data_IF_870479086933
#
_entry.id   IF_870479086933
#
_cell.length_a   1.000
_cell.length_b   1.000
_cell.length_c   1.000
_cell.angle_alpha   90.00
_cell.angle_beta   90.00
_cell.angle_gamma   90.00
#
_symmetry.space_group_name_H-M   'P 1'
#
loop_
_entity.id
_entity.type
_entity.pdbx_description
1 polymer ?
#
# COMPACT_ATOMS: atom_id res chain seq x y z
N UNK A 1 11.59 11.25 -9.13
CA UNK A 1 11.80 10.18 -8.55
C UNK A 1 12.31 8.65 -8.97
N UNK A 2 12.19 8.62 -9.94
CA UNK A 2 12.93 7.50 -10.50
C UNK A 2 14.67 7.10 -10.50
N UNK A 3 15.38 8.46 -10.84
CA UNK A 3 16.40 8.44 -10.71
C UNK A 3 17.01 7.91 -9.25
N UNK A 4 16.65 8.55 -8.41
CA UNK A 4 16.88 8.47 -7.01
C UNK A 4 16.92 6.56 -6.56
N UNK A 5 15.89 6.05 -6.85
CA UNK A 5 15.65 4.48 -6.49
C UNK A 5 16.48 3.99 -6.78
N UNK A 6 16.85 4.06 -8.52
CA UNK A 6 17.71 2.80 -9.20
C UNK A 6 19.50 3.58 -8.37
N UNK A 7 19.51 4.65 -7.90
CA UNK A 7 21.10 4.82 -6.86
C UNK A 7 20.99 4.35 -5.63
N UNK A 8 19.88 4.17 -5.04
CA UNK A 8 19.47 3.40 -3.79
C UNK A 8 19.63 1.83 -4.11
N UNK A 9 19.36 1.43 -4.98
CA UNK A 9 19.44 -0.10 -5.08
C UNK A 9 21.18 -0.24 -6.01
N UNK A 10 21.64 0.80 -6.76
CA UNK A 10 22.89 0.56 -7.04
C UNK A 10 23.94 0.15 -6.24
N UNK A 11 24.02 1.45 -5.06
CA UNK A 11 24.73 0.99 -3.82
C UNK A 11 25.07 -0.05 -3.20
N UNK A 12 23.64 -0.59 -3.04
CA UNK A 12 23.35 -2.12 -2.28
C UNK A 12 24.28 -3.04 -2.84
N UNK A 13 24.30 -2.88 -4.51
CA UNK A 13 25.18 -4.36 -5.04
C UNK A 13 27.06 -4.34 -4.73
N UNK A 14 26.94 -5.44 -4.60
CA UNK A 14 28.42 -5.79 -4.45
C UNK A 14 29.60 -5.23 -6.16
N UNK A 15 30.67 -4.74 -6.14
CA UNK A 15 31.21 -4.42 -7.11
C UNK A 15 31.27 -5.36 -8.36
N UNK A 16 31.17 -7.05 -8.04
CA UNK A 16 30.89 -7.33 -9.59
C UNK A 16 29.75 -7.36 -10.00
N UNK A 17 28.61 -7.31 -9.22
CA UNK A 17 27.32 -6.91 -9.71
C UNK A 17 27.00 -5.22 -10.25
N UNK A 18 27.82 -3.93 -9.76
CA UNK A 18 28.13 -3.07 -10.44
C UNK A 18 28.46 -2.86 -11.91
N UNK A 19 29.21 -3.78 -11.53
CA UNK A 19 29.84 -3.73 -13.37
C UNK A 19 29.35 -4.61 -13.87
N UNK A 20 28.20 -5.81 -13.79
CA UNK A 20 27.29 -6.14 -14.38
C UNK A 20 25.99 -4.87 -14.77
N UNK A 21 25.66 -4.42 -13.52
CA UNK A 21 24.55 -3.42 -14.07
C UNK A 21 24.93 -2.14 -14.99
N UNK A 22 26.40 -1.56 -15.51
CA UNK A 22 27.11 -1.16 -15.85
C UNK A 22 27.28 -1.95 -17.34
N UNK A 23 27.23 -2.98 -17.62
CA UNK A 23 26.98 -3.49 -19.07
C UNK A 23 26.08 -3.55 -19.47
N UNK A 24 24.57 -3.91 -18.58
CA UNK A 24 23.54 -4.46 -18.85
C UNK A 24 22.82 -2.91 -19.64
N UNK A 25 23.05 -1.69 -18.64
CA UNK A 25 23.18 -0.18 -19.08
C UNK A 25 22.99 0.31 -20.24
N UNK A 26 24.52 0.07 -20.56
CA UNK A 26 25.19 0.14 -21.51
C UNK A 26 24.98 -0.35 -22.60
N UNK A 27 24.29 -1.87 -22.97
CA UNK A 27 24.01 -2.63 -24.04
C UNK A 27 22.50 -1.76 -24.12
N UNK A 28 21.72 -1.72 -23.17
CA UNK A 28 20.32 -1.21 -23.39
C UNK A 28 20.28 0.00 -24.12
N UNK A 29 21.49 0.76 -23.89
CA UNK A 29 21.35 1.99 -24.46
C UNK A 29 22.02 1.70 -26.22
N UNK A 30 22.66 1.03 -26.48
CA UNK A 30 22.91 0.65 -27.74
C UNK A 30 21.98 0.40 -28.39
N UNK A 31 20.58 -0.19 -27.95
CA UNK A 31 19.62 -0.99 -28.74
C UNK A 31 18.90 0.39 -28.74
N UNK A 32 18.81 1.12 -29.52
CA UNK A 32 17.92 2.20 -30.01
C UNK A 32 16.49 2.32 -30.06
N UNK A 33 16.06 0.76 -29.76
CA UNK A 33 14.41 0.11 -29.55
C UNK A 33 14.08 0.64 -27.92
N UNK A 34 14.82 0.30 -27.30
CA UNK A 34 15.02 0.23 -26.14
C UNK A 34 15.35 1.95 -24.97
N UNK A 35 13.94 2.53 -24.68
CA UNK A 35 14.56 3.76 -23.85
C UNK A 35 14.53 3.34 -22.47
N UNK A 36 15.95 3.82 -21.82
CA UNK A 36 16.73 3.41 -20.40
C UNK A 36 15.23 4.10 -19.05
N UNK A 37 15.10 5.16 -19.48
CA UNK A 37 13.71 5.97 -18.90
C UNK A 37 12.17 4.92 -19.03
N UNK A 38 12.13 3.93 -20.05
CA UNK A 38 10.98 3.35 -19.61
C UNK A 38 11.67 2.23 -18.95
N UNK A 39 12.81 2.03 -18.62
CA UNK A 39 13.03 0.61 -18.05
C UNK A 39 13.04 0.71 -16.30
N UNK A 40 12.77 -0.29 -15.67
CA UNK A 40 12.85 -0.28 -14.00
C UNK A 40 14.03 -1.37 -13.66
N UNK A 41 14.36 -1.39 -12.56
CA UNK A 41 15.95 -2.11 -12.09
C UNK A 41 15.05 -1.67 -10.61
N UNK A 42 14.77 -3.81 -10.30
CA UNK A 42 14.35 -4.32 -9.28
C UNK A 42 14.77 -5.37 -8.77
N UNK A 43 14.63 -5.73 -7.29
CA UNK A 43 15.37 -6.23 -6.51
C UNK A 43 14.08 -7.84 -7.04
N UNK A 44 14.95 -8.34 -7.43
CA UNK A 44 14.24 -9.82 -7.95
C UNK A 44 13.75 -10.93 -6.77
N UNK A 45 13.23 -11.73 -6.22
CA UNK A 45 12.74 -13.13 -5.61
C UNK A 45 12.63 -14.14 -6.26
N UNK A 46 13.12 -14.75 -5.96
CA UNK A 46 12.72 -16.01 -7.36
C UNK A 46 12.42 -17.53 -6.73
N UNK A 47 10.91 -17.64 -7.06
CA UNK A 47 10.38 -18.85 -6.04
C UNK A 47 10.76 -19.76 -7.21
N UNK A 48 10.98 -21.18 -6.71
CA UNK A 48 11.92 -22.25 -7.37
C UNK A 48 9.97 -23.14 -7.72
N UNK A 49 8.95 -22.99 -7.20
CA UNK A 49 7.53 -23.51 -7.10
C UNK A 49 6.47 -22.92 -7.61
N UNK A 50 7.00 -21.18 -8.50
CA UNK A 50 6.03 -20.46 -8.74
C UNK A 50 5.72 -20.88 -9.91
N UNK A 51 4.18 -21.12 -10.33
CA UNK A 51 4.20 -21.08 -11.96
C UNK A 51 4.63 -19.96 -12.65
N UNK A 52 5.37 -20.55 -13.92
CA UNK A 52 5.07 -19.21 -15.39
C UNK A 52 3.68 -18.67 -15.43
N UNK A 53 3.24 -19.01 -15.19
CA UNK A 53 1.18 -18.72 -15.56
C UNK A 53 0.95 -17.27 -14.43
N UNK A 54 1.58 -17.09 -12.84
CA UNK A 54 1.44 -16.28 -12.24
C UNK A 54 2.21 -15.21 -12.85
N UNK A 55 3.22 -15.49 -13.72
CA UNK A 55 3.74 -14.14 -13.79
C UNK A 55 3.33 -13.31 -14.90
N UNK A 56 2.28 -13.48 -15.43
CA UNK A 56 1.56 -13.04 -16.32
C UNK A 56 1.98 -12.33 -17.53
N UNK A 57 3.09 -12.69 -18.11
CA UNK A 57 4.01 -13.31 -19.23
C UNK A 57 4.94 -11.62 -19.29
N UNK A 58 5.44 -11.96 -18.08
CA UNK A 58 5.94 -10.85 -17.59
C UNK A 58 7.76 -10.95 -18.45
N UNK A 59 8.16 -10.65 -19.22
CA UNK A 59 9.81 -10.44 -19.89
C UNK A 59 10.57 -9.58 -19.57
N UNK A 60 11.45 -10.25 -18.66
CA UNK A 60 12.78 -9.48 -18.21
C UNK A 60 13.63 -9.17 -18.98
N UNK A 61 14.19 -8.17 -19.32
CA UNK A 61 15.52 -7.69 -20.35
C UNK A 61 16.50 -8.08 -19.66
N UNK A 62 16.91 -8.22 -18.57
CA UNK A 62 18.28 -8.40 -17.95
C UNK A 62 18.10 -9.06 -16.76
N UNK A 63 19.09 -10.00 -16.00
CA UNK A 63 18.80 -10.16 -14.74
C UNK A 63 20.28 -10.35 -14.13
N UNK A 64 20.38 -9.91 -13.06
CA UNK A 64 21.83 -10.15 -12.61
C UNK A 64 21.22 -10.64 -10.88
N UNK A 65 22.24 -11.83 -11.12
CA UNK A 65 22.52 -12.93 -10.06
C UNK A 65 23.56 -12.23 -8.67
N UNK A 66 23.37 -11.51 -7.79
CA UNK A 66 24.37 -11.38 -6.66
C UNK A 66 24.66 -12.43 -5.73
N UNK A 67 25.20 -12.52 -4.80
CA UNK A 67 25.88 -13.18 -3.89
C UNK A 67 24.58 -13.60 -2.78
N UNK A 68 23.83 -12.23 -2.07
CA UNK A 68 22.98 -12.13 -1.37
C UNK A 68 21.56 -12.09 -2.00
N UNK A 69 21.70 -11.33 -3.49
CA UNK A 69 20.36 -10.79 -3.67
C UNK A 69 20.40 -11.23 -5.06
N UNK A 70 19.37 -10.87 -5.70
CA UNK A 70 18.70 -10.94 -7.00
C UNK A 70 18.19 -9.91 -7.93
N UNK A 71 18.50 -9.19 -9.01
CA UNK A 71 18.34 -8.29 -9.73
C UNK A 71 17.70 -8.29 -11.06
N UNK A 72 16.53 -7.17 -11.30
CA UNK A 72 15.68 -7.52 -12.75
C UNK A 72 16.11 -5.98 -13.17
N UNK A 73 15.81 -6.04 -14.38
CA UNK A 73 15.55 -4.83 -15.73
C UNK A 73 14.51 -5.12 -16.36
N UNK A 74 13.31 -4.62 -16.31
CA UNK A 74 12.16 -4.54 -16.71
C UNK A 74 11.64 -3.01 -17.82
N UNK A 75 11.17 -3.71 -18.75
CA UNK A 75 10.61 -2.46 -19.99
C UNK A 75 9.27 -2.34 -19.38
N UNK A 76 8.83 -1.06 -19.48
CA UNK A 76 7.46 -1.05 -18.97
C UNK A 76 6.43 -1.51 -19.75
N UNK A 77 6.51 -1.85 -21.32
CA UNK A 77 5.48 -3.08 -21.87
C UNK A 77 5.63 -4.43 -21.09
N UNK A 78 6.35 -4.81 -20.71
CA UNK A 78 6.79 -6.16 -20.27
C UNK A 78 6.43 -5.54 -18.82
N UNK A 79 6.24 -4.67 -17.52
CA UNK A 79 5.55 -4.52 -16.22
C UNK A 79 4.59 -3.79 -16.44
N UNK A 80 3.52 -3.50 -17.20
CA UNK A 80 2.43 -3.02 -17.36
C UNK A 80 1.33 -3.40 -18.60
N UNK A 81 0.14 -3.29 -18.55
CA UNK A 81 -1.34 -3.88 -19.49
C UNK A 81 -1.30 -2.44 -20.65
N UNK A 82 -1.80 -2.58 -21.71
CA UNK A 82 -2.09 -1.73 -22.34
C UNK A 82 -2.92 -0.71 -21.54
N UNK A 83 -3.91 -0.78 -20.85
CA UNK A 83 -4.72 -0.25 -19.78
C UNK A 83 -3.83 0.75 -18.99
N UNK A 84 -2.45 0.57 -18.42
CA UNK A 84 -1.70 0.99 -17.40
C UNK A 84 -1.72 0.63 -16.20
N UNK A 85 -2.04 -0.54 -15.95
CA UNK A 85 -2.25 -1.19 -15.01
C UNK A 85 -1.01 -1.96 -14.56
N UNK A 86 -0.71 -2.74 -13.50
CA UNK A 86 0.71 -3.48 -13.09
C UNK A 86 0.52 -4.88 -13.47
N UNK A 87 1.04 -5.99 -14.46
CA UNK A 87 0.84 -7.09 -14.08
C UNK A 87 1.10 -7.56 -13.30
N UNK A 88 2.41 -7.49 -12.65
CA UNK A 88 2.98 -8.05 -11.20
C UNK A 88 3.27 -7.15 -10.20
N UNK A 89 2.46 -7.58 -8.62
CA UNK A 89 3.12 -5.87 -7.85
C UNK A 89 4.35 -6.09 -7.34
N UNK A 90 4.53 -4.97 -6.95
CA UNK A 90 5.98 -4.50 -6.96
C UNK A 90 5.93 -4.38 -5.52
N UNK A 91 6.44 -4.71 -4.40
CA UNK A 91 6.48 -4.36 -3.09
C UNK A 91 7.68 -3.63 -3.05
N UNK A 92 8.36 -2.75 -2.18
CA UNK A 92 9.45 -2.17 -1.91
C UNK A 92 10.36 -2.27 -2.81
N UNK A 93 10.20 -1.79 -4.39
CA UNK A 93 10.73 -2.25 -5.23
C UNK A 93 11.89 -3.54 -5.44
N UNK A 94 10.57 -4.37 -5.00
CA UNK A 94 10.59 -6.11 -5.29
C UNK A 94 9.69 -6.45 -5.51
N UNK A 95 10.00 -7.50 -6.89
CA UNK A 95 9.26 -8.48 -7.59
C UNK A 95 9.61 -9.88 -7.54
N UNK A 96 8.13 -10.73 -7.75
CA UNK A 96 8.61 -12.29 -7.30
C UNK A 96 8.43 -12.76 -8.74
N UNK A 97 9.42 -13.70 -9.16
CA UNK A 97 9.23 -14.11 -10.44
C UNK A 97 9.53 -15.78 -9.93
N UNK A 98 9.05 -16.64 -11.27
CA UNK A 98 9.01 -18.04 -11.00
C UNK A 98 10.75 -18.40 -11.39
N UNK A 99 11.17 -19.09 -11.10
CA UNK A 99 12.91 -19.65 -11.96
C UNK A 99 12.32 -19.71 -13.07
N UNK A 100 11.36 -20.53 -13.61
CA UNK A 100 10.89 -20.62 -15.16
C UNK A 100 11.10 -19.52 -16.07
N UNK A 101 10.14 -18.32 -15.89
CA UNK A 101 10.66 -17.01 -16.27
C UNK A 101 12.28 -16.74 -16.48
N UNK A 102 12.87 -16.36 -15.22
CA UNK A 102 14.58 -16.19 -15.35
C UNK A 102 15.21 -17.11 -16.69
N UNK A 103 14.91 -18.86 -16.14
CA UNK A 103 15.48 -19.76 -17.26
C UNK A 103 15.20 -18.94 -18.41
N UNK A 104 13.78 -19.24 -18.60
CA UNK A 104 13.51 -18.53 -20.66
C UNK A 104 13.86 -17.32 -21.18
N UNK A 105 15.14 -16.60 -20.66
CA UNK A 105 15.63 -15.69 -20.35
C UNK A 105 16.95 -15.61 -20.80
N UNK A 106 17.85 -16.91 -20.99
CA UNK A 106 18.62 -17.44 -21.05
C UNK A 106 19.32 -17.76 -22.37
N UNK A 107 18.28 -18.57 -23.41
CA UNK A 107 18.10 -18.57 -24.69
C UNK A 107 18.45 -17.05 -25.14
N UNK A 108 17.25 -16.29 -24.96
CA UNK A 108 17.57 -14.87 -25.84
C UNK A 108 18.65 -14.39 -25.60
N UNK A 109 19.16 -14.37 -24.28
CA UNK A 109 20.71 -13.51 -24.57
C UNK A 109 21.77 -14.28 -25.11
N UNK A 110 21.77 -15.14 -25.08
CA UNK A 110 22.78 -16.26 -25.55
C UNK A 110 22.77 -16.21 -27.32
N UNK A 111 21.74 -15.71 -27.42
CA UNK A 111 21.04 -15.38 -28.92
C UNK A 111 21.76 -14.55 -29.41
N UNK A 112 21.53 -13.37 -28.83
CA UNK A 112 22.20 -12.30 -28.88
C UNK A 112 23.51 -11.45 -28.68
N UNK A 113 24.46 -12.20 -28.05
CA UNK A 113 25.69 -12.23 -28.28
C UNK A 113 26.76 -12.97 -29.11
N UNK A 114 25.60 -14.16 -29.52
CA UNK A 114 26.33 -15.10 -30.76
C UNK A 114 26.43 -14.26 -32.01
N UNK A 115 25.11 -13.30 -32.54
CA UNK A 115 24.77 -12.71 -33.78
C UNK A 115 26.04 -11.25 -33.58
N UNK A 116 26.75 -11.11 -32.06
CA UNK A 116 27.80 -9.98 -31.99
C UNK A 116 28.97 -10.42 -32.30
N UNK A 117 29.05 -11.67 -32.97
CA UNK A 117 30.87 -11.87 -33.67
C UNK A 117 31.25 -10.79 -34.60
N UNK A 118 32.21 -10.52 -34.81
CA UNK A 118 32.97 -9.65 -35.32
C UNK A 118 32.90 -9.82 -36.68
N UNK A 119 32.05 -9.34 -37.71
CA UNK A 119 32.05 -9.41 -38.76
C UNK A 119 32.92 -9.10 -39.94
N UNK A 120 33.59 -10.03 -40.44
CA UNK A 120 35.48 -9.48 -41.52
C UNK A 120 34.40 -8.68 -42.06
N UNK A 121 35.01 -7.46 -42.48
CA UNK A 121 35.14 -6.72 -43.61
C UNK A 121 34.03 -7.33 -44.96
N UNK A 122 32.92 -6.89 -45.32
CA UNK A 122 32.07 -6.59 -46.15
C UNK A 122 32.01 -5.75 -47.35
N UNK A 123 33.14 -6.15 -48.32
CA UNK A 123 33.28 -5.54 -49.64
C UNK A 123 31.42 -5.03 -49.98
N UNK A 124 31.50 -3.89 -50.31
CA UNK A 124 30.05 -3.43 -50.97
C UNK A 124 29.78 -3.93 -52.21
N UNK A 125 28.87 -4.50 -53.03
CA UNK A 125 28.57 -4.51 -54.08
C UNK A 125 27.65 -3.18 -55.02
N UNK A 126 27.84 -3.01 -56.19
CA UNK A 126 27.60 -1.87 -56.79
C UNK A 126 25.93 -1.80 -57.17
N UNK A 127 25.73 -0.87 -57.58
CA UNK A 127 23.88 -1.18 -57.43
C UNK A 127 22.48 -1.71 -58.36
N UNK A 128 22.28 -2.25 -58.52
CA UNK A 128 21.42 -2.79 -59.67
C UNK A 128 20.15 -1.83 -60.44
N UNK A 129 19.60 -2.57 -61.64
CA UNK A 129 19.24 -1.90 -62.05
C UNK A 129 17.49 -1.68 -62.26
N UNK A 130 16.53 -0.17 -62.31
CA UNK A 130 14.97 -0.13 -62.30
C UNK A 130 14.27 -0.72 -63.98
N UNK A 131 13.77 -1.68 -63.98
CA UNK A 131 12.89 -2.03 -65.16
C UNK A 131 11.83 -2.86 -65.13
N UNK A 132 10.90 -2.97 -65.58
CA UNK A 132 10.02 -3.85 -65.91
C UNK A 132 8.72 -4.26 -65.00
N UNK A 133 7.40 -3.63 -64.25
CA UNK A 133 6.54 -4.28 -64.12
C UNK A 133 5.35 -3.32 -65.27
N UNK A 134 5.15 -3.35 -66.14
CA UNK A 134 3.82 -3.41 -67.16
C UNK A 134 3.28 -4.11 -67.96
N UNK A 135 2.00 -4.87 -67.58
CA UNK A 135 1.47 -5.61 -68.66
C UNK A 135 0.90 -6.76 -67.90
N UNK A 136 -0.62 -6.42 -66.76
CA UNK A 136 -1.77 -7.29 -67.09
C UNK A 136 -2.87 -6.31 -67.47
N UNK A 137 -3.31 -6.47 -68.45
CA UNK A 137 -4.74 -5.93 -68.92
C UNK A 137 -4.62 -6.42 -70.57
N UNK A 138 -6.32 -7.97 -70.54
CA UNK A 138 -7.16 -7.69 -71.75
C UNK A 138 -8.16 -9.25 -71.60
N UNK A 139 -9.13 -8.65 -71.33
CA UNK A 139 -10.08 -9.48 -71.88
C UNK A 139 -10.58 -10.82 -70.95
N UNK A 140 -12.07 -10.91 -70.70
CA UNK A 140 -13.19 -10.69 -71.72
C UNK A 140 -14.30 -9.88 -71.43
N UNK A 141 -14.82 -8.87 -72.05
CA UNK A 141 -15.89 -8.15 -72.12
C UNK A 141 -17.43 -8.70 -72.20
N UNK A 142 -17.20 -9.79 -72.37
CA UNK A 142 -18.53 -10.42 -72.70
C UNK A 142 -19.84 -11.42 -71.55
N UNK A 143 -19.09 -11.27 -70.56
CA UNK A 143 -20.31 -11.78 -69.31
C UNK A 143 -20.79 -10.76 -68.92
N UNK A 144 -21.05 -9.37 -69.57
CA UNK A 144 -21.46 -7.95 -68.88
C UNK A 144 -23.15 -7.54 -69.09
N UNK A 145 -23.74 -8.54 -70.57
CA UNK A 145 -24.57 -7.82 -70.57
C UNK A 145 -25.87 -8.86 -70.38
N UNK A 146 -25.43 -9.91 -69.87
CA UNK A 146 -26.51 -10.62 -69.39
C UNK A 146 -26.86 -10.46 -67.27
N UNK A 147 -26.31 -9.51 -67.07
CA UNK A 147 -26.50 -9.38 -65.57
C UNK A 147 -27.23 -8.37 -65.66
N UNK A 148 -27.47 -7.20 -66.22
CA UNK A 148 -28.17 -6.02 -66.11
C UNK A 148 -29.56 -6.14 -65.65
N UNK A 149 -30.13 -7.18 -66.15
CA UNK A 149 -32.00 -6.79 -66.13
C UNK A 149 -32.49 -7.65 -64.70
N UNK A 150 -31.51 -8.22 -64.04
CA UNK A 150 -31.92 -9.07 -62.95
C UNK A 150 -31.59 -7.93 -61.72
N UNK A 151 -30.18 -7.29 -61.57
CA UNK A 151 -29.94 -6.05 -60.99
C UNK A 151 -30.51 -4.95 -60.23
N UNK A 152 -31.62 -4.84 -61.02
CA UNK A 152 -32.38 -3.32 -60.38
C UNK A 152 -33.41 -3.94 -59.47
N UNK A 153 -33.90 -4.85 -59.29
CA UNK A 153 -34.52 -5.45 -57.92
C UNK A 153 -33.89 -5.86 -56.89
N UNK A 154 -32.67 -5.92 -57.42
CA UNK A 154 -31.57 -6.93 -56.20
C UNK A 154 -31.25 -5.45 -55.23
N UNK A 155 -30.75 -4.55 -56.14
CA UNK A 155 -30.25 -2.85 -55.71
C UNK A 155 -31.25 -2.41 -54.74
N UNK A 156 -32.92 -2.63 -55.36
CA UNK A 156 -33.47 -1.99 -53.86
C UNK A 156 -34.11 -2.56 -53.17
N UNK A 157 -33.79 -4.12 -53.10
CA UNK A 157 -33.96 -4.87 -52.03
C UNK A 157 -32.47 -4.38 -51.18
N UNK A 158 -31.14 -4.30 -51.42
CA UNK A 158 -30.40 -3.90 -51.08
C UNK A 158 -30.10 -2.79 -50.21
N UNK A 159 -30.62 -1.86 -51.04
CA UNK A 159 -31.21 -0.20 -50.49
C UNK A 159 -31.65 -0.17 -49.41
N UNK A 160 -33.18 -1.10 -49.33
CA UNK A 160 -34.46 -1.19 -47.91
C UNK A 160 -33.60 -1.79 -47.23
N UNK A 161 -32.85 -2.90 -47.33
CA UNK A 161 -32.07 -3.53 -46.03
C UNK A 161 -31.12 -2.58 -45.55
N UNK A 162 -30.27 -2.12 -45.82
CA UNK A 162 -29.57 -0.94 -45.63
C UNK A 162 -30.02 -0.10 -44.88
N UNK A 163 -31.38 0.38 -45.33
CA UNK A 163 -31.70 1.68 -44.39
C UNK A 163 -32.59 0.94 -43.54
N UNK A 164 -33.07 -0.15 -43.54
CA UNK A 164 -33.41 -0.84 -42.07
C UNK A 164 -32.16 -1.20 -41.12
N UNK A 165 -31.21 -1.58 -41.48
CA UNK A 165 -30.28 -1.38 -40.66
C UNK A 165 -29.67 -0.26 -39.97
N UNK A 166 -29.16 0.52 -41.01
CA UNK A 166 -29.18 2.11 -40.25
C UNK A 166 -30.37 2.54 -39.28
N UNK A 167 -31.55 2.19 -39.74
CA UNK A 167 -32.87 2.54 -38.45
C UNK A 167 -32.28 2.05 -37.40
N UNK A 168 -32.04 0.92 -37.26
CA UNK A 168 -32.13 -0.44 -36.02
C UNK A 168 -30.92 0.21 -34.92
N UNK A 169 -29.44 0.39 -35.92
CA UNK A 169 -28.68 0.74 -35.30
C UNK A 169 -28.45 2.76 -34.71
N UNK A 170 -29.66 3.13 -35.55
CA UNK A 170 -29.71 4.85 -34.52
C UNK A 170 -30.37 4.39 -33.59
N UNK A 171 -31.21 3.32 -33.89
CA UNK A 171 -32.25 3.00 -32.29
C UNK A 171 -31.19 2.86 -31.35
N UNK A 172 -30.73 1.79 -31.59
CA UNK A 172 -29.54 1.02 -30.74
C UNK A 172 -28.90 2.11 -30.08
N UNK A 173 -27.87 2.84 -30.79
CA UNK A 173 -27.19 3.80 -30.30
C UNK A 173 -28.15 5.42 -29.46
N UNK A 174 -29.60 5.13 -29.81
CA UNK A 174 -29.69 6.57 -28.97
C UNK A 174 -30.32 5.57 -27.55
N UNK A 175 -30.85 4.45 -27.82
CA UNK A 175 -30.63 3.73 -26.24
C UNK A 175 -29.63 3.70 -25.59
N UNK A 176 -28.62 3.15 -26.41
CA UNK A 176 -27.20 3.06 -25.38
C UNK A 176 -26.69 4.39 -25.19
N UNK A 177 -27.11 5.58 -25.48
CA UNK A 177 -26.67 6.76 -25.53
C UNK A 177 -27.26 7.50 -24.63
N UNK A 178 -29.05 7.41 -24.17
CA UNK A 178 -29.64 7.47 -23.15
C UNK A 178 -28.97 6.89 -22.33
N UNK A 179 -28.66 5.92 -22.26
CA UNK A 179 -28.23 5.11 -21.24
C UNK A 179 -27.20 5.34 -20.04
N UNK A 180 -26.01 5.70 -21.43
CA UNK A 180 -24.87 6.36 -20.65
C UNK A 180 -24.87 7.44 -20.14
N UNK A 181 -25.75 8.42 -20.92
CA UNK A 181 -26.35 9.89 -20.02
C UNK A 181 -26.66 9.74 -19.28
N UNK A 182 -28.04 8.85 -19.03
CA UNK A 182 -28.39 8.66 -17.40
C UNK A 182 -28.33 8.09 -16.37
N UNK A 183 -27.43 7.20 -17.06
CA UNK A 183 -26.45 6.56 -15.98
C UNK A 183 -24.95 7.25 -15.36
N UNK A 184 -24.39 8.18 -16.32
CA UNK A 184 -23.80 8.53 -15.86
C UNK A 184 -23.44 9.63 -14.89
N UNK A 185 -24.88 9.93 -14.43
CA UNK A 185 -25.41 11.02 -12.47
C UNK A 185 -24.36 10.19 -11.44
N UNK A 186 -24.01 9.08 -11.48
CA UNK A 186 -22.77 9.02 -10.55
C UNK A 186 -21.68 8.05 -11.34
N UNK A 187 -21.38 9.08 -12.09
CA UNK A 187 -19.77 9.09 -11.55
C UNK A 187 -19.57 10.00 -10.46
N UNK A 188 -19.56 9.75 -9.24
CA UNK A 188 -19.39 10.21 -7.99
C UNK A 188 -17.95 10.29 -8.45
N UNK A 189 -17.60 11.62 -8.52
CA UNK A 189 -15.86 12.32 -8.84
C UNK A 189 -15.28 11.64 -7.39
N UNK A 190 -14.71 10.64 -7.08
CA UNK A 190 -13.95 9.81 -5.69
C UNK A 190 -13.99 10.86 -5.14
N UNK A 191 -14.43 11.60 -3.92
CA UNK A 191 -14.96 12.19 -3.08
C UNK A 191 -13.17 12.47 -2.46
N UNK A 192 -11.74 12.26 -3.28
CA UNK A 192 -10.88 12.11 -2.14
C UNK A 192 -10.51 13.40 -2.06
N UNK A 193 -11.06 14.37 -2.14
CA UNK A 193 -10.53 15.66 -1.42
C UNK A 193 -10.98 15.40 0.50
N UNK A 194 -9.52 15.18 0.76
CA UNK A 194 -9.37 15.35 2.24
C UNK A 194 -10.33 16.47 2.74
N UNK A 195 -10.39 16.61 3.80
CA UNK A 195 -11.19 17.38 4.55
C UNK A 195 -10.47 18.43 5.20
N UNK A 196 -9.98 19.15 5.00
CA UNK A 196 -9.60 20.27 5.52
C UNK A 196 -9.04 20.53 6.82
N UNK A 197 -10.61 20.32 7.37
CA UNK A 197 -10.42 20.91 8.66
C UNK A 197 -10.36 19.52 9.60
N UNK A 198 -10.25 18.32 9.08
CA UNK A 198 -9.98 16.93 9.56
C UNK A 198 -8.30 17.22 10.37
N UNK A 199 -8.05 16.84 12.10
CA UNK A 199 -7.00 16.78 12.64
C UNK A 199 -6.03 18.44 12.99
N UNK A 200 -7.06 19.77 12.52
CA UNK A 200 -6.54 20.99 13.04
C UNK A 200 -7.19 20.93 14.46
N UNK A 201 -6.24 22.17 15.02
CA UNK A 201 -6.94 21.92 16.37
C UNK A 201 -8.06 22.64 16.77
N UNK A 202 -8.75 22.00 17.30
CA UNK A 202 -10.27 22.45 18.11
C UNK A 202 -9.59 22.97 19.33
N UNK A 203 -9.02 23.00 20.60
CA UNK A 203 -8.59 23.37 21.54
C UNK A 203 -7.53 22.22 22.42
N UNK A 204 -6.57 23.68 23.39
CA UNK A 204 -5.71 22.65 23.91
C UNK A 204 -6.51 22.46 25.40
N UNK A 205 -6.47 21.21 25.55
CA UNK A 205 -6.43 20.22 27.63
C UNK A 205 -5.33 21.03 28.48
N UNK A 206 -5.16 20.05 29.03
CA UNK A 206 -4.21 20.10 30.24
C UNK A 206 -3.06 19.24 29.49
N UNK A 207 -1.83 19.91 30.33
CA UNK A 207 -0.54 19.78 30.25
C UNK A 207 -0.19 18.62 31.57
N UNK A 208 0.01 17.99 31.22
CA UNK A 208 0.15 16.53 32.27
C UNK A 208 1.86 16.44 33.07
N UNK A 209 2.62 17.17 32.68
CA UNK A 209 3.95 17.03 32.35
C UNK A 209 4.69 15.85 32.64
N UNK A 210 4.36 15.04 31.82
CA UNK A 210 5.32 13.80 30.78
C UNK A 210 4.14 13.02 29.99
N UNK A 211 5.20 12.66 29.03
CA UNK A 211 5.02 12.26 27.51
C UNK A 211 3.72 11.93 28.11
N UNK A 212 2.59 11.72 26.82
CA UNK A 212 1.04 11.00 26.94
C UNK A 212 1.40 9.75 26.04
N UNK A 213 1.85 8.73 26.53
CA UNK A 213 2.02 7.83 25.52
C UNK A 213 0.77 6.59 25.07
N UNK A 214 -0.42 6.62 25.89
CA UNK A 214 -1.63 5.63 25.86
C UNK A 214 -3.13 6.81 25.76
N UNK A 215 -3.95 6.82 25.01
CA UNK A 215 -5.33 6.86 24.99
C UNK A 215 -6.40 6.28 24.67
N UNK A 216 -7.50 6.43 25.61
CA UNK A 216 -8.54 5.65 25.10
C UNK A 216 -9.79 5.76 25.89
N UNK A 217 -11.03 5.89 24.64
CA UNK A 217 -12.13 6.43 25.33
C UNK A 217 -13.05 4.78 26.19
N UNK A 218 -13.47 4.94 27.12
CA UNK A 218 -14.04 3.85 27.89
C UNK A 218 -15.63 3.96 28.01
N UNK A 219 -16.40 2.68 27.84
CA UNK A 219 -17.97 2.84 27.52
C UNK A 219 -18.47 3.73 28.62
N UNK A 220 -18.28 3.90 29.56
CA UNK A 220 -18.50 5.09 30.52
C UNK A 220 -18.48 6.31 30.07
N UNK A 221 -17.67 6.58 28.92
CA UNK A 221 -17.15 8.13 28.26
C UNK A 221 -16.34 8.49 29.01
N UNK A 222 -15.58 8.17 29.68
CA UNK A 222 -14.52 8.91 30.34
C UNK A 222 -13.19 8.34 29.18
N UNK A 223 -12.45 9.73 29.26
CA UNK A 223 -10.94 8.70 28.46
C UNK A 223 -10.34 9.15 29.62
N UNK A 224 -9.11 8.01 29.56
CA UNK A 224 -8.24 7.31 30.27
C UNK A 224 -6.99 7.62 29.45
N UNK A 225 -5.83 8.49 29.78
CA UNK A 225 -4.44 9.05 29.97
C UNK A 225 -3.45 7.90 30.66
N UNK A 226 -2.75 7.30 29.64
CA UNK A 226 -1.65 6.69 30.33
C UNK A 226 -0.39 7.37 29.94
N UNK A 227 0.87 7.28 30.76
CA UNK A 227 2.03 8.52 30.87
C UNK A 227 3.17 7.89 30.58
N UNK A 228 4.18 8.44 30.33
CA UNK A 228 5.52 7.54 30.20
C UNK A 228 6.30 7.32 31.86
N UNK A 229 5.75 8.25 32.69
CA UNK A 229 5.79 7.71 34.37
C UNK A 229 5.21 6.90 34.92
N UNK A 230 3.97 6.44 34.24
CA UNK A 230 2.94 5.17 34.96
C UNK A 230 1.92 6.20 35.59
N UNK A 231 1.49 6.93 34.97
CA UNK A 231 0.30 7.70 35.47
C UNK A 231 -0.81 7.41 34.87
N UNK A 232 -2.14 7.14 35.43
CA UNK A 232 -3.06 6.88 34.78
C UNK A 232 -4.22 8.15 35.09
N UNK A 233 -4.56 9.48 34.28
CA UNK A 233 -5.35 10.31 34.19
C UNK A 233 -6.64 10.09 33.68
N UNK A 234 -7.93 10.23 34.49
CA UNK A 234 -9.03 10.51 33.69
C UNK A 234 -9.71 11.77 32.94
N UNK A 235 -10.18 12.34 31.84
CA UNK A 235 -10.95 13.38 31.47
C UNK A 235 -12.17 12.93 31.08
N UNK A 236 -12.76 14.16 31.36
CA UNK A 236 -13.76 14.30 30.70
C UNK A 236 -13.77 14.72 29.08
N UNK A 237 -15.04 14.63 28.37
CA UNK A 237 -15.00 15.24 26.48
C UNK A 237 -14.46 16.68 26.07
N UNK A 238 -14.48 17.25 27.67
CA UNK A 238 -13.52 18.50 27.52
C UNK A 238 -12.26 18.89 27.83
N UNK A 239 -11.73 17.50 27.69
CA UNK A 239 -10.39 17.29 28.25
C UNK A 239 -9.91 17.87 29.73
N UNK A 240 -11.16 17.97 30.50
CA UNK A 240 -11.20 18.51 32.01
C UNK A 240 -10.60 17.09 32.83
N UNK A 241 -9.30 17.42 33.38
CA UNK A 241 -8.78 16.04 34.76
C UNK A 241 -10.15 16.23 35.48
N UNK A 242 -10.84 14.83 36.29
CA UNK A 242 -11.12 14.07 36.85
C UNK A 242 -10.52 13.57 37.96
N UNK A 243 -9.35 12.42 37.86
CA UNK A 243 -8.59 12.32 38.64
C UNK A 243 -7.30 12.08 37.92
N UNK A 244 -6.41 11.66 38.97
CA UNK A 244 -4.89 10.96 38.98
C UNK A 244 -5.02 9.57 39.34
N UNK A 245 -4.30 8.54 39.00
CA UNK A 245 -3.52 7.85 39.67
C UNK A 245 -1.81 6.83 39.29
N UNK A 246 -1.43 6.84 40.19
CA UNK A 246 0.20 5.72 39.76
C UNK A 246 0.20 4.78 39.63
N UNK A 247 -0.49 3.89 39.46
CA UNK A 247 -0.37 2.60 39.71
C UNK A 247 1.32 2.14 39.25
N UNK A 248 1.55 2.59 37.90
CA UNK A 248 3.00 1.67 37.85
C UNK A 248 4.14 2.93 38.14
N UNK A 249 5.56 2.15 37.74
CA UNK A 249 6.82 2.84 37.91
C UNK A 249 7.46 3.26 36.65
N UNK A 250 6.58 2.52 35.63
CA UNK A 250 7.37 2.85 34.05
C UNK A 250 6.09 2.94 33.04
N UNK A 251 6.06 3.33 31.90
CA UNK A 251 5.98 3.80 30.95
C UNK A 251 4.64 2.67 30.63
N UNK A 252 2.95 3.20 30.48
CA UNK A 252 1.94 3.13 29.91
C UNK A 252 1.72 2.72 28.81
N UNK A 253 2.77 2.01 27.89
CA UNK A 253 2.87 2.20 26.28
C UNK A 253 1.58 1.76 25.70
N UNK A 254 0.50 1.15 26.31
CA UNK A 254 -0.68 0.89 25.41
C UNK A 254 -1.89 0.89 26.26
N UNK A 255 -2.90 1.07 26.30
CA UNK A 255 -4.17 0.90 26.70
C UNK A 255 -5.61 0.16 25.47
N UNK A 256 -6.29 -0.69 26.28
CA UNK A 256 -7.24 -1.13 25.74
C UNK A 256 -8.36 -1.60 26.41
N UNK A 257 -9.64 -1.15 25.93
CA UNK A 257 -10.66 -2.19 26.11
C UNK A 257 -11.08 -2.67 24.99
N UNK A 258 -11.79 -3.78 25.54
CA UNK A 258 -12.44 -5.02 24.86
C UNK A 258 -14.44 -4.83 24.90
N UNK A 259 -14.29 -5.33 23.94
CA UNK A 259 -15.63 -6.31 23.52
C UNK A 259 -16.27 -6.63 24.86
N UNK A 260 -15.38 -7.29 25.88
CA UNK A 260 -15.88 -8.02 27.36
C UNK A 260 -15.99 -7.15 28.18
N UNK A 261 -15.37 -6.11 28.46
CA UNK A 261 -15.65 -4.77 29.31
C UNK A 261 -14.37 -5.03 29.75
N UNK A 262 -13.28 -5.61 29.53
CA UNK A 262 -11.64 -5.70 30.39
C UNK A 262 -11.23 -4.66 29.63
N UNK A 263 -10.35 -4.02 30.64
CA UNK A 263 -9.29 -2.91 30.46
C UNK A 263 -8.01 -3.30 30.74
N UNK A 264 -7.10 -3.35 29.55
CA UNK A 264 -5.63 -3.70 29.87
C UNK A 264 -4.48 -2.70 29.88
N UNK A 265 -3.47 -3.18 30.12
CA UNK A 265 -2.17 -1.47 29.91
C UNK A 265 -1.61 -2.44 30.04
N UNK A 266 -0.54 -2.04 28.76
CA UNK A 266 0.89 -2.64 28.67
C UNK A 266 1.84 -1.58 29.14
N UNK A 267 2.87 -2.84 29.95
CA UNK A 267 3.80 -2.04 30.90
C UNK A 267 5.29 -2.65 30.63
N UNK A 268 6.71 -2.44 30.41
CA UNK A 268 6.87 -3.03 29.39
C UNK A 268 6.76 -4.58 29.23
N UNK A 269 7.64 -5.49 29.64
CA UNK A 269 7.22 -7.08 28.99
C UNK A 269 5.38 -7.28 29.41
N UNK A 270 5.22 -7.25 30.23
CA UNK A 270 3.56 -7.36 30.97
C UNK A 270 2.30 -6.71 30.19
N UNK A 271 1.70 -7.51 30.63
CA UNK A 271 -0.14 -6.68 30.37
C UNK A 271 -0.90 -6.88 32.21
N UNK A 272 -1.04 -5.77 32.13
CA UNK A 272 -2.38 -5.75 33.88
C UNK A 272 -3.52 -5.64 33.07
N UNK A 273 -4.52 -6.21 33.92
CA UNK A 273 -5.65 -5.55 34.22
C UNK A 273 -6.12 -4.56 35.06
N UNK A 274 -6.74 -3.69 34.41
CA UNK A 274 -7.15 -2.65 35.74
C UNK A 274 -8.67 -1.86 35.68
N UNK A 275 -9.43 -1.89 36.90
CA UNK A 275 -10.13 -0.69 37.27
C UNK A 275 -10.96 0.31 35.86
N UNK A 276 -11.77 0.56 35.75
CA UNK A 276 -12.37 1.37 35.36
C UNK A 276 -11.55 2.87 35.64
N UNK A 277 -11.15 3.13 37.04
CA UNK A 277 -10.41 3.89 37.90
C UNK A 277 -8.88 4.02 37.57
N UNK A 278 -8.52 2.78 36.59
CA UNK A 278 -7.17 2.51 36.82
C UNK A 278 -6.16 1.88 37.41
N UNK A 279 -7.07 1.46 38.21
CA UNK A 279 -6.28 0.52 39.59
C UNK A 279 -5.87 -0.46 38.83
N UNK A 280 -4.91 -0.87 39.58
CA UNK A 280 -4.79 -2.67 38.93
C UNK A 280 -5.27 -3.45 39.55
N UNK A 281 -5.89 -4.39 38.74
CA UNK A 281 -6.35 -5.87 39.55
C UNK A 281 -5.30 -6.64 39.64
N UNK A 282 -5.07 -7.32 38.64
CA UNK A 282 -3.54 -8.20 38.65
C UNK A 282 -2.72 -8.54 37.22
N UNK A 283 -1.17 -8.97 37.74
CA UNK A 283 -0.59 -8.73 36.14
C UNK A 283 -1.23 -10.35 35.62
N UNK A 284 -1.75 -10.37 34.18
CA UNK A 284 -1.83 -11.26 33.40
C UNK A 284 -0.96 -12.39 33.22
N UNK A 285 0.09 -11.98 32.78
CA UNK A 285 1.29 -13.27 32.56
C UNK A 285 1.92 -13.74 33.82
N UNK A 286 1.38 -14.64 34.32
CA UNK A 286 1.88 -15.59 35.28
C UNK A 286 3.48 -16.08 35.29
N UNK A 287 4.16 -16.33 36.19
CA UNK A 287 5.82 -16.52 36.37
C UNK A 287 5.70 -17.97 34.84
N UNK A 288 4.70 -18.86 34.80
CA UNK A 288 4.97 -19.94 34.00
C UNK A 288 4.22 -19.72 32.52
N UNK A 289 3.85 -18.57 32.25
CA UNK A 289 3.68 -18.15 31.32
C UNK A 289 4.23 -17.85 30.01
N UNK A 290 4.10 -18.45 28.52
CA UNK A 290 4.72 -17.40 27.56
C UNK A 290 5.22 -16.09 27.69
N UNK A 291 6.47 -15.56 27.79
CA UNK A 291 6.80 -14.29 27.82
C UNK A 291 6.62 -13.57 26.67
N UNK A 292 6.60 -12.52 26.69
CA UNK A 292 6.89 -11.51 25.35
C UNK A 292 8.63 -11.20 25.17
N UNK A 293 8.60 -11.27 23.66
CA UNK A 293 9.98 -11.44 23.58
C UNK A 293 10.86 -9.79 24.01
N UNK A 294 9.76 -8.63 23.45
CA UNK A 294 10.33 -7.24 24.05
C UNK A 294 9.35 -6.87 24.67
N UNK A 295 9.17 -5.30 24.62
CA UNK A 295 8.28 -4.73 25.54
C UNK A 295 6.86 -4.58 24.52
N UNK A 296 5.82 -4.62 25.45
CA UNK A 296 4.64 -4.50 24.13
C UNK A 296 3.95 -2.95 24.14
N UNK A 297 3.96 -2.81 23.09
CA UNK A 297 3.94 -1.09 22.97
C UNK A 297 2.52 -0.85 21.86
N UNK A 298 1.58 -2.23 21.28
CA UNK A 298 0.42 -1.67 20.59
C UNK A 298 -0.48 -3.11 21.50
N UNK A 299 -1.57 -3.05 22.05
CA UNK A 299 -2.60 -3.92 22.36
C UNK A 299 -3.88 -3.41 21.40
N UNK A 300 -4.48 -4.05 20.70
CA UNK A 300 -5.82 -4.23 20.34
C UNK A 300 -6.84 -5.25 19.79
N UNK A 301 -8.23 -4.83 19.94
CA UNK A 301 -8.81 -5.90 19.94
C UNK A 301 -9.65 -5.91 18.45
N UNK A 302 -9.59 -6.95 17.65
CA UNK A 302 -9.68 -7.01 16.20
C UNK A 302 -10.95 -8.12 15.97
N UNK A 303 -11.93 -7.96 15.04
CA UNK A 303 -12.94 -8.84 14.44
C UNK A 303 -12.95 -10.07 15.17
N UNK A 304 -13.42 -10.86 15.33
CA UNK A 304 -13.67 -12.02 15.76
C UNK A 304 -13.15 -12.31 17.15
N UNK A 305 -13.16 -11.31 18.09
CA UNK A 305 -12.48 -11.25 19.55
C UNK A 305 -11.16 -11.67 19.50
N UNK A 306 -10.54 -11.60 18.86
CA UNK A 306 -9.10 -11.81 18.49
C UNK A 306 -8.40 -10.54 19.07
N UNK A 307 -7.63 -10.75 20.72
CA UNK A 307 -6.85 -9.63 20.80
C UNK A 307 -5.09 -9.79 20.37
N UNK A 308 -4.93 -8.65 19.48
CA UNK A 308 -3.49 -8.72 19.35
C UNK A 308 -2.54 -7.76 20.59
N UNK A 309 -1.03 -8.31 20.45
CA UNK A 309 -0.05 -7.54 21.37
C UNK A 309 1.13 -6.98 20.26
N UNK A 310 1.64 -6.19 20.19
CA UNK A 310 2.20 -5.69 19.06
C UNK A 310 3.76 -5.13 20.21
N UNK A 311 5.01 -5.73 19.68
CA UNK A 311 6.25 -5.26 20.44
C UNK A 311 7.35 -4.78 20.14
N UNK A 312 8.54 -4.12 20.75
CA UNK A 312 9.21 -3.25 20.22
C UNK A 312 9.94 -3.85 19.35
N UNK A 313 10.04 -5.19 19.25
CA UNK A 313 11.04 -6.04 18.15
C UNK A 313 10.21 -6.43 16.70
N UNK A 314 9.18 -6.05 16.61
CA UNK A 314 8.53 -6.40 15.81
C UNK A 314 7.92 -7.44 15.48
N UNK A 315 7.29 -7.94 16.60
CA UNK A 315 7.02 -9.58 16.44
C UNK A 315 5.20 -9.12 17.00
N UNK A 316 4.42 -9.75 16.71
CA UNK A 316 2.45 -9.72 17.03
C UNK A 316 2.52 -11.08 17.08
N UNK A 317 1.46 -10.89 18.36
CA UNK A 317 1.02 -11.75 19.22
C UNK A 317 -0.30 -11.59 19.27
N UNK A 318 -0.68 -12.71 19.63
CA UNK A 318 -2.24 -13.09 19.96
C UNK A 318 -2.58 -13.54 21.18
N UNK A 319 -3.71 -13.09 21.71
CA UNK A 319 -3.81 -13.20 23.21
C UNK A 319 -5.21 -13.71 23.04
N UNK A 320 -5.52 -14.34 24.49
CA UNK A 320 -6.96 -14.69 24.64
C UNK A 320 -7.04 -13.27 25.62
N UNK A 321 -9.01 -13.29 26.09
CA UNK A 321 -9.31 -12.50 27.20
C UNK A 321 -8.17 -12.62 28.75
N UNK A 322 -7.89 -13.65 29.08
CA UNK A 322 -6.77 -13.90 30.34
C UNK A 322 -5.47 -12.83 29.94
N UNK A 323 -5.34 -12.36 28.78
CA UNK A 323 -4.18 -11.98 28.59
C UNK A 323 -2.87 -12.55 28.43
N UNK A 324 -3.29 -14.35 28.39
CA UNK A 324 -2.58 -15.46 27.94
C UNK A 324 -1.68 -15.27 26.40
N UNK A 325 -0.76 -15.49 25.96
CA UNK A 325 0.02 -15.75 24.84
C UNK A 325 -0.74 -16.87 23.85
N UNK A 326 -1.57 -16.57 23.16
CA UNK A 326 -2.18 -18.24 22.14
C UNK A 326 -1.41 -18.84 21.13
N UNK A 327 -0.68 -17.37 20.32
CA UNK A 327 -0.65 -17.56 19.36
C UNK A 327 1.18 -16.91 19.12
N UNK A 328 2.06 -16.90 18.45
CA UNK A 328 2.85 -15.95 17.69
C UNK A 328 2.90 -15.82 16.64
N UNK A 329 1.91 -14.64 15.77
CA UNK A 329 1.32 -14.43 14.44
C UNK A 329 2.26 -13.99 13.83
N UNK A 330 3.40 -12.95 13.91
CA UNK A 330 4.67 -12.76 13.41
C UNK A 330 5.90 -12.53 14.02
N UNK A 331 6.70 -13.70 13.65
CA UNK A 331 7.89 -13.47 14.83
C UNK A 331 8.96 -12.58 13.84
N UNK A 332 9.30 -11.72 14.46
CA UNK A 332 10.29 -10.36 13.80
C UNK A 332 10.46 -10.19 12.93
N UNK A 333 9.53 -10.42 11.69
CA UNK A 333 9.79 -10.50 10.40
C UNK A 333 9.87 -8.60 9.98
N UNK A 334 9.00 -7.88 11.01
CA UNK A 334 8.89 -6.12 10.46
C UNK A 334 9.96 -5.38 11.08
N UNK A 335 11.10 -6.23 11.78
CA UNK A 335 12.42 -5.77 11.81
C UNK A 335 11.77 -4.43 12.86
N UNK A 336 11.10 -3.78 13.08
CA UNK A 336 10.83 -2.44 14.03
C UNK A 336 10.21 -2.69 14.93
N UNK A 337 9.44 -1.46 16.07
CA UNK A 337 8.85 -1.34 16.74
C UNK A 337 6.89 -1.20 16.64
N UNK A 338 6.57 -2.08 16.89
CA UNK A 338 5.14 -1.91 16.84
C UNK A 338 4.58 -1.05 17.26
N UNK A 339 4.20 0.39 16.33
CA UNK A 339 3.08 1.62 17.40
C UNK A 339 1.94 1.68 17.28
N UNK A 340 1.42 0.86 16.59
CA UNK A 340 0.00 0.83 16.39
C UNK A 340 -0.57 -0.53 15.73
N UNK A 341 -1.97 -1.02 15.76
CA UNK A 341 -2.71 -2.38 14.97
C UNK A 341 -3.85 -1.74 14.93
N UNK A 342 -3.99 -1.88 13.55
CA UNK A 342 -5.87 -1.43 13.41
C UNK A 342 -6.59 -2.35 12.55
N UNK A 343 -7.68 -2.80 12.27
CA UNK A 343 -8.16 -3.22 11.41
C UNK A 343 -9.12 -2.14 10.73
N UNK A 344 -9.37 -2.39 9.31
CA UNK A 344 -10.14 -2.05 8.30
C UNK A 344 -10.74 -2.83 7.10
N UNK A 345 -11.88 -3.01 7.26
CA UNK A 345 -12.65 -3.92 6.25
C UNK A 345 -11.71 -5.05 6.68
N UNK A 346 -11.39 -5.99 5.11
CA UNK A 346 -10.59 -7.29 5.33
C UNK A 346 -9.44 -7.12 5.66
N UNK A 347 -8.91 -6.09 5.90
CA UNK A 347 -7.16 -5.76 6.26
C UNK A 347 -7.24 -5.75 7.61
N UNK A 348 -5.62 -5.76 8.15
CA UNK A 348 -4.68 -5.14 9.43
C UNK A 348 -3.29 -4.43 8.91
N UNK A 349 -3.79 -3.50 9.51
CA UNK A 349 -2.69 -2.66 9.15
C UNK A 349 -2.08 -2.08 10.52
N UNK A 350 -0.86 -2.38 10.53
CA UNK A 350 0.18 -2.57 11.67
C UNK A 350 1.18 -1.23 11.22
N UNK A 351 1.51 -0.66 12.00
CA UNK A 351 2.64 0.59 12.24
C UNK A 351 3.25 0.29 12.61
N UNK A 352 4.91 1.03 11.94
CA UNK A 352 6.37 0.58 13.20
C UNK A 352 6.74 1.46 13.15
N UNK A 353 7.44 2.36 14.32
CA UNK A 353 8.56 3.45 14.25
C UNK A 353 9.51 3.57 13.19
N UNK A 354 9.86 2.73 12.38
CA UNK A 354 10.26 3.44 11.42
C UNK A 354 9.22 4.16 9.71
N UNK A 355 8.14 4.10 10.58
CA UNK A 355 7.10 4.77 9.57
C UNK A 355 6.89 3.80 8.46
N UNK A 356 6.94 2.77 8.50
CA UNK A 356 6.34 1.83 7.26
C UNK A 356 4.75 1.47 8.06
N UNK A 357 3.81 1.18 7.49
CA UNK A 357 2.30 0.76 7.32
C UNK A 357 2.43 -0.48 6.52
N UNK A 358 2.35 -1.60 7.01
CA UNK A 358 1.90 -2.75 6.63
C UNK A 358 0.79 -3.14 6.31
N UNK A 359 0.33 -3.82 5.45
CA UNK A 359 -1.20 -4.28 5.33
C UNK A 359 -1.26 -5.82 5.16
N UNK A 360 -1.80 -6.42 5.67
CA UNK A 360 -2.11 -7.83 6.05
C UNK A 360 -3.46 -8.55 5.89
N UNK A 361 -3.47 -9.78 5.57
CA UNK A 361 -4.73 -10.24 4.82
C UNK A 361 -4.90 -11.30 6.43
N UNK A 362 -6.26 -11.78 6.75
CA UNK A 362 -6.51 -12.18 7.74
C UNK A 362 -5.92 -13.36 8.23
N UNK A 363 -4.96 -14.15 7.50
CA UNK A 363 -3.98 -15.21 6.91
C UNK A 363 -2.67 -14.75 7.66
N UNK A 364 -2.46 -13.21 8.01
CA UNK A 364 -1.21 -12.51 9.08
C UNK A 364 -0.30 -12.69 7.27
N UNK A 365 -0.74 -12.67 6.61
CA UNK A 365 0.48 -12.39 5.18
C UNK A 365 0.17 -10.72 4.65
N UNK A 366 1.38 -10.67 4.96
CA UNK A 366 2.15 -9.40 4.37
C UNK A 366 1.64 -9.15 2.83
N UNK A 367 0.50 -8.24 2.71
CA UNK A 367 0.08 -7.85 1.44
C UNK A 367 1.16 -7.00 0.74
N UNK A 368 1.29 -5.94 1.45
CA UNK A 368 1.63 -4.41 1.07
C UNK A 368 2.56 -4.06 2.05
N UNK A 369 3.23 -3.12 1.45
CA UNK A 369 3.87 -2.18 2.76
C UNK A 369 3.81 -0.73 1.89
N UNK A 370 2.95 0.25 2.61
CA UNK A 370 3.32 1.82 2.65
C UNK A 370 4.98 2.41 3.16
N UNK A 371 5.17 2.85 2.71
CA UNK A 371 6.75 3.66 2.77
C UNK A 371 7.17 4.50 2.39
N UNK A 372 6.25 5.52 2.64
CA UNK A 372 6.31 6.78 2.35
C UNK A 372 7.37 7.67 3.36
N UNK A 373 8.11 6.70 4.32
CA UNK A 373 9.18 7.51 5.59
C UNK A 373 8.43 8.91 6.16
N UNK A 374 7.58 8.35 6.60
CA UNK A 374 6.33 9.05 7.13
C UNK A 374 6.76 8.40 9.04
N UNK A 375 7.57 8.82 9.77
CA UNK A 375 7.91 8.47 11.03
C UNK A 375 6.42 8.44 12.03
N UNK A 376 5.18 7.76 11.46
CA UNK A 376 4.23 7.30 12.18
C UNK A 376 4.55 6.87 13.76
N UNK A 377 3.90 7.42 14.80
CA UNK A 377 3.64 6.98 16.11
C UNK A 377 2.65 6.40 16.46
N UNK A 378 1.50 7.08 16.19
CA UNK A 378 -0.02 6.25 15.92
C UNK A 378 -0.74 6.10 15.33
N UNK A 379 -2.02 5.15 14.98
CA UNK A 379 -2.85 5.59 14.13
C UNK A 379 -4.28 5.20 14.28
N UNK A 380 -5.36 5.84 13.94
CA UNK A 380 -6.36 5.56 14.27
C UNK A 380 -7.27 5.41 13.22
N UNK A 381 -8.30 4.57 12.83
CA UNK A 381 -9.36 4.53 12.37
C UNK A 381 -10.76 5.57 12.23
N UNK A 382 -11.18 6.85 11.31
CA UNK A 382 -12.13 7.91 11.76
C UNK A 382 -13.36 6.66 11.50
N UNK A 383 -14.64 6.98 12.70
CA UNK A 383 -15.84 6.61 12.43
C UNK A 383 -16.52 7.48 11.18
N UNK A 384 -16.30 8.67 11.03
CA UNK A 384 -16.97 9.36 10.17
C UNK A 384 -16.70 9.36 8.56
N UNK A 385 -15.64 8.63 8.27
CA UNK A 385 -15.73 8.48 6.85
C UNK A 385 -14.35 7.15 6.34
N UNK A 386 -15.08 7.07 5.52
CA UNK A 386 -14.72 5.16 5.45
C UNK A 386 -13.72 5.62 4.60
N UNK A 387 -12.37 4.59 5.16
CA UNK A 387 -11.12 4.76 4.81
C UNK A 387 -10.50 5.68 5.01
N UNK A 388 -10.26 6.56 5.43
CA UNK A 388 -9.70 7.65 6.45
C UNK A 388 -9.09 7.73 7.51
N UNK A 389 -7.50 7.09 8.12
CA UNK A 389 -7.45 6.92 9.26
C UNK A 389 -5.90 8.33 9.56
N UNK A 390 -6.32 8.73 10.62
CA UNK A 390 -5.56 9.56 11.38
C UNK A 390 -4.01 9.05 11.85
N UNK A 391 -2.97 9.72 11.42
CA UNK A 391 -1.64 8.96 12.01
C UNK A 391 -0.82 10.43 12.17
N UNK A 392 -0.44 10.14 13.62
CA UNK A 392 0.71 11.26 14.54
C UNK A 392 2.14 10.88 14.31
N UNK A 393 2.56 12.13 14.56
CA UNK A 393 4.37 11.80 14.20
C UNK A 393 5.21 11.75 15.22
N UNK A 394 6.38 11.76 15.32
CA UNK A 394 7.40 12.56 16.21
C UNK A 394 7.91 13.95 16.27
N UNK A 395 7.01 14.79 15.47
CA UNK A 395 7.27 16.04 15.23
C UNK A 395 5.83 16.53 15.24
N UNK A 396 4.90 15.99 16.00
CA UNK A 396 3.53 16.57 16.47
C UNK A 396 2.87 16.98 14.88
N UNK A 397 3.58 16.52 14.03
CA UNK A 397 2.51 16.48 12.24
C UNK A 397 0.98 15.27 12.66
N UNK A 398 0.35 15.70 11.98
CA UNK A 398 -0.83 14.76 11.60
C UNK A 398 -1.04 14.46 10.36
N UNK A 399 -1.66 13.59 9.70
CA UNK A 399 -1.79 12.81 8.61
C UNK A 399 -2.57 12.44 8.38
N UNK A 400 -3.47 12.42 7.33
CA UNK A 400 -4.94 11.96 6.54
C UNK A 400 -4.17 10.57 5.82
N UNK A 401 -4.71 9.61 5.76
CA UNK A 401 -4.58 8.67 4.74
C UNK A 401 -5.81 7.97 4.42
N UNK A 402 -6.24 7.91 3.10
CA UNK A 402 -7.27 7.43 2.46
C UNK A 402 -6.93 6.47 1.81
N UNK A 403 -7.39 5.24 2.00
CA UNK A 403 -6.89 3.85 1.85
C UNK A 403 -7.66 3.71 0.39
N UNK A 404 -8.40 4.25 0.17
CA UNK A 404 -8.91 3.89 -1.21
C UNK A 404 -8.19 4.10 -2.44
N UNK A 405 -7.38 5.40 -2.16
CA UNK A 405 -6.71 5.79 -3.48
C UNK A 405 -5.08 4.79 -3.16
N UNK A 406 -4.88 3.99 -2.77
CA UNK A 406 -3.58 3.31 -2.81
C UNK A 406 -3.00 3.95 -1.13
N UNK A 407 -3.38 4.74 -0.43
CA UNK A 407 -3.07 4.68 0.60
C UNK A 407 -2.16 6.63 0.34
N UNK A 408 -3.27 6.95 -0.37
CA UNK A 408 -2.67 8.75 -0.68
C UNK A 408 -2.77 9.45 0.72
N UNK A 409 -1.45 10.29 0.72
CA UNK A 409 -1.23 10.88 1.97
C UNK A 409 -1.09 12.17 2.18
N UNK A 410 -2.22 13.00 3.12
CA UNK A 410 -2.24 14.39 2.99
C UNK A 410 -1.66 14.66 4.62
N UNK A 411 -0.92 15.94 4.37
CA UNK A 411 -0.34 16.78 5.41
C UNK A 411 -1.82 17.51 6.27
N UNK A 412 -2.07 17.11 7.76
CA UNK A 412 -3.08 18.13 8.24
C UNK A 412 -2.40 19.00 9.22
N UNK A 413 -1.65 19.92 8.60
CA UNK A 413 -1.02 20.86 9.27
C UNK A 413 -2.08 21.59 10.08
N UNK A 414 -1.75 21.93 11.58
CA UNK A 414 -2.80 22.27 12.48
C UNK A 414 -2.48 24.25 12.05
N UNK A 415 -3.27 24.64 12.16
CA UNK A 415 -3.81 25.93 11.60
C UNK A 415 -3.00 26.89 12.77
N UNK A 416 -1.55 27.10 12.33
CA UNK A 416 -0.33 28.43 13.06
C UNK A 416 -0.03 27.77 13.92
N UNK A 417 -0.44 26.81 15.00
CA UNK A 417 -0.09 26.34 16.22
C UNK A 417 0.50 24.91 15.90
N UNK A 418 1.84 24.46 16.30
CA UNK A 418 2.84 23.20 16.83
C UNK A 418 2.53 22.88 17.69
N UNK A 419 2.10 21.70 17.63
CA UNK A 419 2.63 20.50 18.64
C UNK A 419 3.87 20.06 19.08
N UNK A 420 4.27 20.57 19.97
CA UNK A 420 5.55 20.28 20.35
C UNK A 420 5.97 18.90 20.58
N UNK A 421 6.68 18.19 20.20
CA UNK A 421 6.89 17.21 20.72
C UNK A 421 6.18 15.54 19.72
N UNK A 422 6.00 14.16 19.95
CA UNK A 422 5.95 13.08 19.28
C UNK A 422 4.49 12.96 19.74
N UNK A 423 3.37 13.04 18.75
CA UNK A 423 2.18 12.26 18.95
C UNK A 423 2.20 10.55 19.36
N UNK A 424 2.08 10.20 20.79
CA UNK A 424 2.45 9.02 21.04
C UNK A 424 0.37 8.29 20.77
N UNK A 425 -0.17 8.90 21.46
CA UNK A 425 -1.94 8.70 21.85
C UNK A 425 -2.27 9.53 20.56
N UNK A 426 -3.34 8.51 20.24
CA UNK A 426 -4.93 9.38 19.38
C UNK A 426 -6.13 8.44 20.16
N UNK A 427 -6.95 9.16 19.88
CA UNK A 427 -8.51 8.40 20.17
C UNK A 427 -9.47 9.57 19.36
N UNK A 428 -10.27 8.63 18.68
CA UNK A 428 -11.78 9.29 18.37
C UNK A 428 -12.48 8.89 19.69
N UNK A 429 -13.44 9.80 19.85
CA UNK A 429 -14.08 9.33 21.42
C UNK A 429 -15.65 9.70 20.46
N UNK A 430 -17.10 8.99 21.04
CA UNK A 430 -18.20 9.00 20.55
C UNK A 430 -18.87 10.23 20.02
N UNK A 431 -18.28 11.27 20.74
CA UNK A 431 -19.31 12.63 19.70
C UNK A 431 -18.73 13.08 18.30
N UNK A 432 -16.87 12.12 18.40
CA UNK A 432 -16.74 12.02 17.02
C UNK A 432 -15.25 13.10 17.57
N UNK A 433 -15.07 13.78 18.80
CA UNK A 433 -13.77 14.70 18.60
C UNK A 433 -12.76 13.69 18.74
N UNK A 434 -11.75 14.27 18.15
CA UNK A 434 -10.37 13.14 18.35
C UNK A 434 -9.33 13.86 19.06
N UNK A 435 -8.96 13.47 20.26
CA UNK A 435 -7.81 13.64 21.07
C UNK A 435 -6.56 13.08 21.07
N UNK A 436 -5.46 13.73 21.00
CA UNK A 436 -4.20 13.53 20.76
C UNK A 436 -3.56 14.12 22.01
N UNK A 437 -2.46 13.03 22.52
CA UNK A 437 -1.84 13.44 23.74
C UNK A 437 0.09 13.05 23.16
N UNK A 438 0.22 14.33 23.17
CA UNK A 438 1.64 14.86 22.95
C UNK A 438 2.98 14.60 23.81
N UNK A 439 4.48 13.84 23.62
CA UNK A 439 5.72 13.98 24.13
C UNK A 439 6.14 14.96 25.44
N UNK A 440 5.18 15.82 25.08
CA UNK A 440 5.44 16.59 26.34
C UNK A 440 4.47 16.70 27.01
N UNK A 441 3.43 16.01 27.18
CA UNK A 441 2.08 16.06 28.29
C UNK A 441 1.11 16.74 27.69
N UNK A 442 1.07 17.50 26.55
CA UNK A 442 -0.26 18.24 26.58
C UNK A 442 -1.56 17.33 25.96
N UNK A 443 -2.23 17.77 26.17
CA UNK A 443 -3.64 17.13 25.34
C UNK A 443 -4.00 17.98 24.71
N UNK A 444 -4.44 17.46 23.42
CA UNK A 444 -5.13 18.48 22.39
C UNK A 444 -6.61 17.88 21.79
N UNK A 445 -7.44 18.47 21.65
CA UNK A 445 -8.94 18.06 20.82
C UNK A 445 -8.44 18.60 19.20
N UNK A 446 -9.24 17.82 18.56
CA UNK A 446 -9.49 18.16 17.44
C UNK A 446 -10.42 18.23 16.32
N UNK A 447 -10.30 18.82 15.71
CA UNK A 447 -11.97 19.07 13.99
C UNK A 447 -11.86 17.84 13.90
N UNK A 448 -12.77 17.09 13.67
CA UNK A 448 -13.20 15.80 13.11
C UNK A 448 -13.83 15.99 11.90
N UNK A 449 -14.65 16.96 11.49
CA UNK A 449 -15.50 17.64 10.46
C UNK A 449 -14.99 18.95 9.64
#
# INVERSE_FOLDING_TARGET
>A
MKAKVTKILYKKLCTNCQIKFNEVVTEINKNNKINLKDTKFLLCKIKKNRSVQLDQGVKPLAFIKCEKDSYVFLHNDNLYFKDGTLKLPIYNNKIILSAQTIKNMIPQLEKQTAELKPTSLVKIPAPMNKNNILQINQIPEELNAHYSKKNNKLKSIIIILFLLIAFLLSGAGGILGWYFLNNSSIIEKPNNSFNPNIGTIKAQGPNLASSVTSLIQLSNLNILVGTANGDIFSLDNSAKINYKKTPFNSAITAMAQFSNNRLFAAVNKKIYELTWEGEIIEPLNKENSVEFSSNVTAITEISNNHILAGTEDGTIYELNYDGEITKKIIDHQLNSSINSIIEENDYIFVVTTNGIIYKLNKNWEILDMLSDYLPLTCLIKLSSEDNIMLGGTDKGSIYQINLKDNASIKVAQPNGVTIAGAIFGIVQIKNGDIFIGSGNGDIFILNNK
#
